data_IF_680201122337
#
_entry.id   IF_680201122337
#
_cell.length_a   1.000
_cell.length_b   1.000
_cell.length_c   1.000
_cell.angle_alpha   90.00
_cell.angle_beta   90.00
_cell.angle_gamma   90.00
#
_symmetry.space_group_name_H-M   'P 1'
#
loop_
_entity.id
_entity.type
_entity.pdbx_description
1 polymer ?
#
# COMPACT_ATOMS: atom_id res chain seq x y z
N UNK A 1 7.42 7.12 -4.40
CA UNK A 1 7.86 6.17 -5.39
C UNK A 1 8.98 4.99 -4.85
N UNK A 2 9.96 6.21 -4.54
CA UNK A 2 11.32 5.83 -4.36
C UNK A 2 11.76 4.63 -3.03
N UNK A 3 10.77 4.79 -1.93
CA UNK A 3 10.57 4.21 -1.20
C UNK A 3 9.23 3.14 -0.89
N UNK A 4 8.76 2.70 -1.41
CA UNK A 4 7.93 1.59 -1.47
C UNK A 4 6.60 2.47 -0.90
N UNK A 5 6.36 3.33 -0.97
CA UNK A 5 5.01 3.98 -1.25
C UNK A 5 3.80 3.80 -2.41
N UNK A 6 3.08 3.71 -1.40
CA UNK A 6 1.41 3.38 -2.51
C UNK A 6 0.59 4.11 -1.78
N UNK A 7 -0.21 5.20 -2.64
CA UNK A 7 -1.33 5.85 -2.15
C UNK A 7 -2.97 4.99 -3.21
N UNK A 8 -3.51 4.74 -1.74
CA UNK A 8 -4.78 4.25 -2.43
C UNK A 8 -6.06 5.15 -2.52
N UNK A 9 -6.29 5.38 -3.84
CA UNK A 9 -7.26 6.13 -4.76
C UNK A 9 -8.06 6.42 -3.78
N UNK A 10 -9.13 5.43 -2.85
CA UNK A 10 -10.65 5.22 -2.50
C UNK A 10 -10.00 5.62 -1.03
N UNK A 11 -9.53 5.16 -0.42
CA UNK A 11 -9.44 5.35 0.80
C UNK A 11 -8.12 6.47 1.31
N UNK A 12 -7.57 7.24 0.17
CA UNK A 12 -7.09 8.09 0.50
C UNK A 12 -5.72 8.74 1.21
N UNK A 13 -5.20 7.14 1.76
CA UNK A 13 -4.34 6.95 2.87
C UNK A 13 -3.00 6.53 1.85
N UNK A 14 -2.12 6.65 2.47
CA UNK A 14 -0.19 6.20 2.06
C UNK A 14 -0.03 4.93 2.95
N UNK A 15 0.51 3.65 2.20
CA UNK A 15 0.58 2.91 2.95
C UNK A 15 2.17 2.17 2.02
N UNK A 16 2.90 1.53 2.89
CA UNK A 16 3.90 0.59 2.44
C UNK A 16 3.80 -0.93 2.95
N UNK A 17 4.63 -1.84 2.04
CA UNK A 17 4.81 -3.44 2.55
C UNK A 17 5.83 -3.60 4.03
N UNK A 18 5.70 -4.39 4.39
CA UNK A 18 6.65 -4.52 5.57
C UNK A 18 7.62 -5.56 4.95
N UNK A 19 8.71 -5.33 5.10
CA UNK A 19 9.94 -5.79 4.14
C UNK A 19 10.45 -7.41 4.92
N UNK A 20 9.89 -7.21 6.18
CA UNK A 20 10.29 -8.78 6.55
C UNK A 20 9.33 -9.82 6.67
N UNK A 21 8.17 -9.57 5.84
CA UNK A 21 7.35 -10.92 5.72
C UNK A 21 6.79 -11.24 4.39
N UNK A 22 6.37 -12.09 4.25
CA UNK A 22 6.41 -12.86 2.84
C UNK A 22 5.06 -12.28 2.24
N UNK A 23 4.91 -11.99 0.79
CA UNK A 23 3.30 -11.79 0.38
C UNK A 23 2.79 -13.29 -0.04
N UNK A 24 1.65 -13.40 1.34
CA UNK A 24 1.10 -14.56 1.21
C UNK A 24 0.22 -15.13 -0.17
N UNK A 25 -0.11 -13.98 -1.04
CA UNK A 25 -0.13 -14.05 -2.18
C UNK A 25 0.04 -13.07 -3.47
N UNK A 26 0.84 -13.25 -4.37
CA UNK A 26 1.19 -12.35 -5.65
C UNK A 26 0.46 -12.53 -6.88
N UNK A 27 -0.45 -12.28 -7.40
CA UNK A 27 -0.64 -12.39 -8.76
C UNK A 27 -0.62 -11.10 -9.58
N UNK A 28 -0.88 -10.90 -11.19
CA UNK A 28 -1.45 -10.02 -12.18
C UNK A 28 -1.94 -9.01 -11.44
N UNK A 29 -3.16 -8.91 -11.03
CA UNK A 29 -4.03 -7.84 -10.57
C UNK A 29 -3.96 -7.76 -9.11
N UNK A 30 -3.56 -8.82 -7.93
CA UNK A 30 -3.67 -8.01 -6.76
C UNK A 30 -2.49 -8.83 -6.16
N UNK A 31 -2.39 -8.55 -5.08
CA UNK A 31 -1.46 -8.99 -4.02
C UNK A 31 -2.39 -9.14 -2.45
N UNK A 32 -1.60 -10.08 -1.59
CA UNK A 32 -2.11 -9.99 -0.07
C UNK A 32 -1.13 -10.24 0.72
N UNK A 33 -0.66 -9.35 1.78
CA UNK A 33 0.30 -9.43 2.88
C UNK A 33 -0.02 -8.45 4.02
N UNK A 34 1.29 -8.02 4.67
CA UNK A 34 1.35 -7.09 5.55
C UNK A 34 1.67 -5.86 5.29
N UNK A 35 1.04 -4.86 5.88
CA UNK A 35 0.96 -3.14 5.03
C UNK A 35 1.11 -2.44 6.67
N UNK A 36 1.70 -1.33 6.13
CA UNK A 36 1.73 -0.22 7.18
C UNK A 36 0.85 0.86 6.64
N UNK A 37 -0.15 1.38 7.19
CA UNK A 37 -0.96 2.59 7.16
C UNK A 37 -0.46 3.51 7.68
N UNK A 38 -0.44 5.00 7.11
CA UNK A 38 -0.09 5.90 7.60
C UNK A 38 -1.16 6.94 7.36
N UNK A 39 -1.76 7.12 8.84
CA UNK A 39 -3.05 7.97 8.64
C UNK A 39 -2.76 9.48 9.39
N UNK A 40 -2.82 10.43 7.92
CA UNK A 40 -2.16 11.44 8.56
C UNK A 40 -2.97 12.54 9.65
N UNK A 41 -4.33 12.17 9.80
CA UNK A 41 -5.36 12.91 11.04
C UNK A 41 -4.70 12.75 11.89
N UNK A 42 -4.38 11.51 12.62
CA UNK A 42 -3.80 10.66 14.37
C UNK A 42 -1.99 11.00 13.68
N UNK A 43 -1.87 11.38 12.92
CA UNK A 43 -0.08 11.11 12.95
C UNK A 43 0.24 9.55 13.30
N UNK A 44 -0.30 8.64 12.95
CA UNK A 44 -0.06 7.57 13.21
C UNK A 44 -0.59 6.54 12.32
N UNK A 45 1.01 5.13 12.62
CA UNK A 45 0.96 4.26 11.38
C UNK A 45 0.68 2.67 12.18
N UNK A 46 -0.45 2.16 11.44
CA UNK A 46 -1.14 1.12 11.92
C UNK A 46 -0.38 0.18 11.02
N UNK A 47 -0.76 -1.92 11.68
CA UNK A 47 -0.27 -2.48 10.84
C UNK A 47 -1.77 -3.38 10.41
N UNK A 48 -1.81 -3.60 9.29
CA UNK A 48 -2.74 -4.69 8.18
C UNK A 48 -2.57 -5.59 8.35
N UNK A 49 -2.39 -6.40 8.87
CA UNK A 49 -2.27 -7.97 8.22
C UNK A 49 -3.57 -8.47 7.35
N UNK A 50 -2.84 -9.61 6.47
CA UNK A 50 -3.53 -9.89 5.63
C UNK A 50 -4.49 -9.05 4.59
N UNK A 51 -3.89 -7.64 4.38
CA UNK A 51 -4.58 -7.20 3.21
C UNK A 51 -4.30 -7.37 1.67
N UNK A 52 -5.76 -7.16 1.34
CA UNK A 52 -5.44 -7.36 0.07
C UNK A 52 -5.35 -5.71 -1.20
N UNK A 53 -3.90 -6.07 -1.25
CA UNK A 53 -3.93 -4.61 -2.76
C UNK A 53 -4.03 -5.39 -3.90
N UNK A 54 -5.55 -4.41 -4.46
CA UNK A 54 -5.63 -4.20 -5.77
C UNK A 54 -4.48 -3.25 -6.37
N UNK A 55 -4.07 -4.03 -7.31
CA UNK A 55 -2.89 -2.54 -8.28
C UNK A 55 -3.52 -1.36 -8.70
N UNK A 56 -5.12 -1.68 -9.83
CA UNK A 56 -5.64 -0.68 -9.98
C UNK A 56 -6.64 0.26 -8.96
N UNK A 57 -6.28 0.30 -7.86
CA UNK A 57 -6.31 0.93 -6.35
C UNK A 57 -6.06 2.17 -6.02
N UNK A 58 -4.62 1.76 -6.15
CA UNK A 58 -3.37 2.59 -6.22
C UNK A 58 -3.12 2.99 -7.54
N UNK A 59 -2.66 4.90 -7.28
CA UNK A 59 -2.44 5.53 -7.79
C UNK A 59 -1.02 5.37 -8.49
N UNK A 60 -0.89 5.54 -9.84
CA UNK A 60 0.38 5.53 -10.72
C UNK A 60 1.20 6.27 -10.45
N UNK A 61 2.85 5.94 -10.81
CA UNK A 61 3.43 7.24 -10.70
C UNK A 61 3.00 8.39 -11.73
N UNK A 62 2.96 9.67 -11.27
CA UNK A 62 2.76 10.50 -11.85
C UNK A 62 3.21 10.82 -12.90
N UNK A 63 2.84 11.27 -14.29
CA UNK A 63 3.69 11.82 -15.21
C UNK A 63 3.60 13.46 -14.93
N UNK A 64 4.90 14.15 -14.39
CA UNK A 64 5.10 15.32 -14.51
C UNK A 64 4.81 15.86 -15.73
N UNK A 65 4.94 17.12 -16.13
CA UNK A 65 4.33 18.12 -17.20
C UNK A 65 6.04 18.62 -18.02
#
# INVERSE_FOLDING_TARGET
YTRGWFYHKNLRIWFTRLKDMDLLVKTRTYERGCYYFFDPNTWQMTRKDNFVLIYEMVEKRPILP
#
